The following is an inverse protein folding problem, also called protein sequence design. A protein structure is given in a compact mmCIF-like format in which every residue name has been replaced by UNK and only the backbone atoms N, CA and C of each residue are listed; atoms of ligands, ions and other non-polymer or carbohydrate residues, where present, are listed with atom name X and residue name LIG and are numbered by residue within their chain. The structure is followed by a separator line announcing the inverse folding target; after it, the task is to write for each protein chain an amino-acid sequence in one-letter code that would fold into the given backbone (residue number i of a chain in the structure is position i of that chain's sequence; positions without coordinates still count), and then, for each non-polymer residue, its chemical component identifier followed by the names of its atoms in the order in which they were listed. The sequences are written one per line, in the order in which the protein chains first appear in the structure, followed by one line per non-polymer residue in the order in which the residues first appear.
data_IF_177616090980
#
_entry.id   IF_177616090980
#
_cell.length_a   1.000
_cell.length_b   1.000
_cell.length_c   1.000
_cell.angle_alpha   90.00
_cell.angle_beta   90.00
_cell.angle_gamma   90.00
#
_symmetry.space_group_name_H-M   'P 1'
#
loop_
_entity.id
_entity.type
_entity.pdbx_description
1 polymer ?
#
# COMPACT_ATOMS: atom_id res chain seq x y z
N UNK A 1 52.34 46.51 -11.82
CA UNK A 1 52.94 45.35 -12.19
C UNK A 1 52.42 44.63 -10.56
N UNK A 2 51.40 43.65 -10.80
CA UNK A 2 50.55 43.22 -9.65
C UNK A 2 51.58 41.89 -9.87
N UNK A 3 52.04 41.22 -8.59
CA UNK A 3 52.53 39.72 -8.33
C UNK A 3 51.24 38.85 -7.73
N UNK A 4 51.40 37.60 -8.38
CA UNK A 4 50.08 36.69 -7.73
C UNK A 4 50.68 36.25 -6.39
N UNK A 5 50.08 36.02 -5.35
CA UNK A 5 50.16 34.92 -4.55
C UNK A 5 50.61 33.39 -4.97
N UNK A 6 51.10 32.87 -4.06
CA UNK A 6 51.76 30.84 -4.54
C UNK A 6 50.54 30.13 -4.14
N UNK A 7 50.76 29.26 -5.20
CA UNK A 7 49.57 28.09 -5.15
C UNK A 7 49.93 27.00 -4.19
N UNK A 8 49.00 26.61 -2.90
CA UNK A 8 48.84 25.75 -2.33
C UNK A 8 48.30 24.50 -2.81
N UNK A 9 48.19 23.19 -2.59
CA UNK A 9 48.12 22.26 -3.50
C UNK A 9 46.33 22.14 -4.10
N UNK A 10 45.98 21.77 -5.11
CA UNK A 10 45.10 21.19 -5.67
C UNK A 10 44.38 20.21 -5.34
N UNK A 11 43.61 19.88 -4.39
CA UNK A 11 42.36 18.58 -4.13
C UNK A 11 41.66 18.09 -4.86
N UNK A 12 42.26 17.31 -6.39
CA UNK A 12 42.12 16.91 -6.90
C UNK A 12 41.10 15.55 -6.68
N UNK A 13 39.53 15.72 -6.37
CA UNK A 13 39.40 14.77 -6.34
C UNK A 13 38.79 14.56 -7.84
N UNK A 14 39.80 13.54 -8.46
CA UNK A 14 39.32 12.33 -9.99
C UNK A 14 39.16 10.97 -9.11
N UNK A 15 38.68 9.86 -9.73
CA UNK A 15 37.74 10.28 -10.48
C UNK A 15 37.00 9.08 -10.92
N UNK A 16 35.68 9.02 -12.09
CA UNK A 16 35.33 7.94 -12.40
C UNK A 16 34.82 6.50 -11.36
N UNK A 17 33.59 6.72 -10.95
CA UNK A 17 32.64 6.02 -10.91
C UNK A 17 31.50 6.02 -12.09
N UNK A 18 31.08 5.21 -13.09
CA UNK A 18 29.86 5.40 -14.07
C UNK A 18 28.96 6.30 -13.61
N UNK A 19 28.01 6.08 -14.63
CA UNK A 19 26.91 7.06 -14.44
C UNK A 19 25.59 6.24 -14.07
N UNK A 20 26.11 4.99 -14.19
CA UNK A 20 25.67 3.40 -14.43
C UNK A 20 25.27 2.58 -13.35
N UNK A 21 24.94 3.00 -11.90
CA UNK A 21 24.85 2.15 -10.79
C UNK A 21 23.57 2.81 -9.53
N UNK A 22 22.68 3.40 -10.40
CA UNK A 22 21.11 3.42 -9.94
C UNK A 22 20.32 3.57 -10.01
N UNK A 23 20.54 2.09 -10.98
CA UNK A 23 19.59 1.53 -11.31
C UNK A 23 18.91 1.11 -9.95
N UNK A 24 17.51 1.78 -9.84
CA UNK A 24 17.22 1.29 -8.29
C UNK A 24 16.40 -0.04 -8.20
N UNK A 25 17.14 -0.55 -8.09
CA UNK A 25 16.55 -2.20 -7.97
C UNK A 25 15.52 -2.20 -7.21
N UNK A 26 14.17 -1.67 -7.29
CA UNK A 26 13.06 -2.33 -6.53
C UNK A 26 12.66 -3.28 -7.09
N UNK A 27 13.17 -4.30 -8.30
CA UNK A 27 13.01 -5.82 -8.43
C UNK A 27 14.35 -6.56 -7.85
N UNK A 28 15.19 -6.01 -7.13
CA UNK A 28 15.84 -7.18 -6.40
C UNK A 28 15.48 -8.79 -6.27
N UNK A 29 15.95 -9.57 -6.24
CA UNK A 29 15.49 -10.93 -6.19
C UNK A 29 15.54 -10.97 -4.47
N UNK A 30 16.46 -10.48 -4.03
CA UNK A 30 15.88 -10.60 -2.20
C UNK A 30 14.58 -9.09 -1.80
N UNK A 31 14.00 -8.08 -2.66
CA UNK A 31 13.37 -7.28 -2.50
C UNK A 31 11.70 -8.61 -2.59
N UNK A 32 11.97 -8.74 -3.75
CA UNK A 32 10.62 -9.88 -4.00
C UNK A 32 10.68 -11.30 -2.94
N UNK A 33 11.77 -11.44 -2.79
CA UNK A 33 11.86 -13.00 -1.67
C UNK A 33 11.34 -12.03 -0.15
N UNK A 34 11.02 -11.07 0.35
CA UNK A 34 10.61 -10.33 1.34
C UNK A 34 9.17 -10.08 1.08
N UNK A 35 8.67 -9.65 -0.38
CA UNK A 35 7.73 -9.11 -0.50
C UNK A 35 6.38 -10.65 -0.54
N UNK A 36 7.30 -12.04 -1.05
CA UNK A 36 6.24 -13.25 -1.10
C UNK A 36 6.57 -13.37 0.23
N UNK A 37 7.88 -13.60 1.10
CA UNK A 37 7.26 -13.58 2.81
C UNK A 37 6.53 -13.38 3.67
N UNK A 38 5.95 -11.59 3.44
CA UNK A 38 5.21 -11.00 3.84
C UNK A 38 3.67 -11.02 3.25
N UNK A 39 3.59 -11.88 2.09
CA UNK A 39 2.46 -11.74 1.42
C UNK A 39 1.84 -13.01 1.95
N UNK A 40 2.92 -14.27 2.44
CA UNK A 40 2.65 -15.23 3.27
C UNK A 40 2.26 -15.31 4.61
N UNK A 41 2.49 -14.32 5.14
CA UNK A 41 2.45 -13.70 6.77
C UNK A 41 0.71 -13.71 6.75
N UNK A 42 0.39 -12.51 5.48
CA UNK A 42 -0.50 -12.21 5.69
C UNK A 42 -1.64 -12.95 5.53
N UNK A 43 -1.30 -14.16 4.90
CA UNK A 43 -2.36 -15.15 3.70
C UNK A 43 -2.02 -15.93 4.91
N UNK A 44 -1.06 -16.22 6.14
CA UNK A 44 -1.54 -17.24 7.06
C UNK A 44 -2.20 -16.70 8.77
N UNK A 45 -2.35 -15.26 8.44
CA UNK A 45 -3.01 -14.69 9.78
C UNK A 45 -4.68 -14.97 9.00
N UNK A 46 -4.87 -15.36 7.98
CA UNK A 46 -6.03 -15.69 7.42
C UNK A 46 -6.59 -16.84 7.72
N UNK A 47 -5.87 -17.74 7.24
CA UNK A 47 -5.68 -19.12 7.89
C UNK A 47 -6.31 -19.29 9.94
N UNK A 48 -5.16 -18.54 10.04
CA UNK A 48 -5.45 -18.50 11.51
C UNK A 48 -6.56 -18.06 12.10
N UNK A 49 -7.36 -16.96 11.83
CA UNK A 49 -8.41 -16.57 12.06
C UNK A 49 -9.91 -17.40 11.65
N UNK A 50 -9.73 -17.94 10.61
CA UNK A 50 -10.62 -18.64 10.11
C UNK A 50 -10.53 -19.87 11.08
N UNK A 51 -9.52 -20.34 11.37
CA UNK A 51 -9.32 -21.55 12.47
C UNK A 51 -10.42 -21.13 14.31
N UNK A 52 -10.34 -20.01 14.44
CA UNK A 52 -10.85 -19.04 15.42
C UNK A 52 -12.36 -19.16 15.28
N UNK A 53 -12.55 -18.87 13.74
CA UNK A 53 -14.25 -18.83 13.51
C UNK A 53 -14.89 -20.00 13.93
N UNK A 54 -16.04 -19.76 14.56
CA UNK A 54 -17.46 -20.25 14.93
C UNK A 54 -18.37 -19.41 14.55
N UNK A 55 -19.51 -20.81 14.00
CA UNK A 55 -18.98 -21.65 13.12
C UNK A 55 -18.09 -21.09 11.69
N UNK A 56 -17.63 -22.24 11.35
CA UNK A 56 -16.47 -22.04 10.03
C UNK A 56 -17.08 -21.58 9.44
N UNK A 57 -16.72 -21.12 8.61
CA UNK A 57 -17.22 -20.67 6.96
C UNK A 57 -17.20 -21.94 5.55
N UNK A 58 -17.87 -22.33 5.19
CA UNK A 58 -17.60 -22.89 4.29
C UNK A 58 -16.17 -23.12 3.35
N UNK A 59 -15.38 -24.07 3.30
CA UNK A 59 -14.49 -23.82 2.13
C UNK A 59 -14.18 -23.09 0.91
N UNK A 60 -15.22 -23.59 0.25
CA UNK A 60 -15.44 -22.45 -1.19
C UNK A 60 -15.55 -21.80 -0.69
N UNK A 61 -16.46 -21.00 -0.10
CA UNK A 61 -17.02 -19.45 0.11
C UNK A 61 -16.14 -18.75 0.35
N UNK A 62 -15.31 -18.78 1.53
CA UNK A 62 -14.01 -19.08 2.69
C UNK A 62 -12.66 -18.63 1.51
N UNK A 63 -13.02 -19.30 0.17
CA UNK A 63 -11.81 -19.28 -0.63
C UNK A 63 -12.06 -17.67 -1.64
N UNK A 64 -13.22 -17.67 -1.86
CA UNK A 64 -13.94 -16.79 -2.72
C UNK A 64 -13.82 -15.73 -1.90
N UNK A 65 -14.01 -15.62 -0.90
CA UNK A 65 -13.35 -14.14 0.01
C UNK A 65 -11.62 -13.83 -0.17
N UNK A 66 -11.42 -14.85 0.29
CA UNK A 66 -9.76 -14.87 0.42
C UNK A 66 -9.31 -14.09 -0.92
N UNK A 67 -10.05 -15.29 -2.11
CA UNK A 67 -9.09 -14.74 -3.57
C UNK A 67 -9.57 -12.98 -4.06
N UNK A 68 -10.91 -12.85 -3.49
CA UNK A 68 -11.19 -11.34 -3.79
C UNK A 68 -10.39 -10.17 -3.03
N UNK A 69 -9.76 -10.98 -1.83
CA UNK A 69 -8.75 -9.61 -1.10
C UNK A 69 -7.71 -9.65 -1.40
N UNK A 70 -6.62 -11.15 -1.91
CA UNK A 70 -5.64 -11.04 -2.88
C UNK A 70 -5.33 -10.41 -4.08
N UNK A 71 -6.58 -10.44 -4.60
CA UNK A 71 -6.32 -9.69 -6.15
C UNK A 71 -6.79 -7.99 -5.90
N UNK A 72 -7.23 -7.49 -4.43
CA UNK A 72 -7.18 -6.56 -4.19
C UNK A 72 -5.85 -5.96 -3.75
N UNK A 73 -5.02 -6.92 -2.99
CA UNK A 73 -4.17 -6.07 -2.21
C UNK A 73 -2.73 -6.65 -3.97
N UNK A 74 -2.92 -7.33 -4.34
CA UNK A 74 -2.32 -7.37 -5.78
C UNK A 74 -2.27 -5.96 -6.45
N UNK A 75 -3.56 -5.36 -6.97
CA UNK A 75 -3.94 -4.31 -7.35
C UNK A 75 -3.31 -3.10 -7.12
N UNK A 76 -3.90 -2.83 -5.55
CA UNK A 76 -3.16 -1.74 -4.40
C UNK A 76 -1.65 -1.78 -4.50
N UNK A 77 -0.84 -3.21 -4.58
CA UNK A 77 0.24 -2.85 -4.51
C UNK A 77 0.88 -2.47 -6.14
N UNK A 78 0.61 -3.00 -7.21
CA UNK A 78 0.73 -2.45 -9.00
C UNK A 78 0.22 -0.96 -8.90
N UNK A 79 -0.72 -0.12 -8.11
CA UNK A 79 -1.53 1.23 -8.14
C UNK A 79 0.11 2.27 -7.16
N UNK A 80 0.48 1.33 -6.12
CA UNK A 80 1.52 2.03 -5.34
C UNK A 80 2.41 2.08 -6.65
N UNK A 81 3.05 1.13 -6.88
CA UNK A 81 4.04 1.13 -7.69
C UNK A 81 4.31 1.88 -8.84
N UNK A 82 3.07 1.43 -9.71
CA UNK A 82 2.86 2.95 -10.66
C UNK A 82 2.60 3.96 -10.63
N UNK A 83 2.34 4.67 -9.28
CA UNK A 83 2.37 5.60 -8.40
C UNK A 83 3.78 6.36 -8.38
N UNK A 84 4.90 5.42 -7.66
CA UNK A 84 6.04 5.86 -7.99
C UNK A 84 6.78 5.67 -8.67
N UNK A 85 6.45 5.54 -9.97
CA UNK A 85 6.83 5.80 -11.73
C UNK A 85 6.45 6.81 -11.80
N UNK A 86 4.94 7.68 -11.84
CA UNK A 86 4.85 8.39 -12.09
C UNK A 86 4.74 9.81 -11.40
N UNK A 87 5.34 9.50 -10.19
CA UNK A 87 5.79 10.32 -9.30
C UNK A 87 7.53 10.62 -9.51
N UNK A 88 7.66 9.47 -9.67
CA UNK A 88 9.25 10.02 -9.76
C UNK A 88 10.05 10.93 -10.68
N UNK A 89 9.13 11.41 -11.42
CA UNK A 89 9.23 12.50 -12.87
C UNK A 89 8.62 13.73 -12.13
N UNK A 90 7.94 14.32 -11.13
CA UNK A 90 7.13 15.23 -10.48
C UNK A 90 7.46 15.46 -9.13
N UNK A 91 8.84 15.23 -8.29
CA UNK A 91 8.77 15.60 -7.12
C UNK A 91 8.88 17.29 -6.56
N UNK A 92 7.88 18.07 -7.20
CA UNK A 92 7.49 19.48 -6.64
C UNK A 92 6.37 19.13 -6.15
N UNK A 93 6.48 18.66 -4.83
CA UNK A 93 5.30 18.81 -3.59
C UNK A 93 5.81 20.34 -2.97
N UNK A 94 4.15 20.90 -3.03
CA UNK A 94 4.18 22.18 -2.37
C UNK A 94 5.29 22.48 -0.96
N UNK A 95 5.40 21.57 -0.35
CA UNK A 95 5.62 21.97 1.19
C UNK A 95 7.62 21.63 1.24
N UNK A 96 7.99 21.26 -0.23
CA UNK A 96 9.22 21.57 0.21
C UNK A 96 10.19 20.74 0.84
N UNK A 97 9.65 19.21 0.79
CA UNK A 97 10.34 18.56 2.23
C UNK A 97 9.85 17.26 1.51
N UNK A 98 11.29 16.50 1.16
CA UNK A 98 11.21 15.04 0.24
C UNK A 98 11.68 14.15 1.46
N UNK A 99 10.89 13.93 2.21
CA UNK A 99 11.84 12.08 2.76
C UNK A 99 10.37 10.98 2.08
N UNK A 100 11.04 10.03 1.76
CA UNK A 100 9.98 8.96 0.62
C UNK A 100 9.74 8.15 1.93
N UNK A 101 10.30 8.17 2.96
CA UNK A 101 9.59 6.98 4.73
C UNK A 101 8.61 7.57 4.83
N UNK A 102 8.31 9.00 4.99
CA UNK A 102 7.23 9.84 5.47
C UNK A 102 6.53 9.67 4.37
N UNK A 103 6.22 9.88 3.25
CA UNK A 103 5.56 9.79 2.48
C UNK A 103 4.48 8.12 2.54
N UNK A 104 5.30 7.66 2.35
CA UNK A 104 5.11 6.23 2.07
C UNK A 104 4.49 5.51 3.33
N UNK A 105 4.93 5.91 4.84
CA UNK A 105 4.42 5.66 5.92
C UNK A 105 3.31 6.35 5.90
N UNK A 106 2.67 7.61 5.52
CA UNK A 106 1.52 7.91 5.44
C UNK A 106 0.11 7.09 4.58
N UNK A 107 0.73 7.11 3.13
CA UNK A 107 0.11 6.77 2.21
C UNK A 107 -0.22 5.10 3.09
N UNK A 108 0.75 4.35 3.39
CA UNK A 108 0.16 3.05 4.12
C UNK A 108 -0.89 3.04 5.01
N UNK A 109 -0.51 4.08 6.03
CA UNK A 109 -1.60 4.65 7.30
C UNK A 109 -2.74 4.89 6.82
N UNK A 110 -2.94 5.48 6.04
CA UNK A 110 -4.42 6.08 5.86
C UNK A 110 -5.17 4.76 4.94
N UNK A 111 -4.05 4.21 4.19
CA UNK A 111 -4.93 3.49 3.04
C UNK A 111 -5.74 2.03 4.24
N UNK A 112 -4.69 1.83 5.21
CA UNK A 112 -5.05 0.57 5.96
C UNK A 112 -5.83 1.13 7.28
N UNK A 113 -6.17 2.54 7.23
CA UNK A 113 -7.19 2.74 8.79
C UNK A 113 -8.34 3.45 8.12
N UNK A 114 -8.26 4.58 7.86
CA UNK A 114 -9.63 5.62 7.31
C UNK A 114 -9.77 4.90 5.71
N UNK A 115 -8.59 4.52 5.03
CA UNK A 115 -9.23 3.33 3.93
C UNK A 115 -10.29 2.76 4.22
N UNK A 116 -10.43 1.63 4.92
CA UNK A 116 -11.17 0.66 5.68
C UNK A 116 -12.63 1.14 5.47
N UNK A 117 -12.55 2.54 5.91
CA UNK A 117 -14.43 2.96 6.27
C UNK A 117 -14.39 3.69 4.78
N UNK A 118 -13.89 4.44 4.01
CA UNK A 118 -13.63 5.01 2.45
C UNK A 118 -13.87 3.47 1.52
N UNK A 119 -13.57 2.22 1.98
CA UNK A 119 -14.14 1.13 1.42
C UNK A 119 -15.41 0.91 1.97
N UNK A 120 -15.81 0.62 2.81
CA UNK A 120 -16.98 0.50 3.62
C UNK A 120 -17.98 1.37 2.88
N UNK A 121 -17.79 2.40 2.68
CA UNK A 121 -18.81 3.29 1.87
C UNK A 121 -19.10 3.16 0.90
N UNK A 122 -17.87 3.50 -0.21
CA UNK A 122 -17.53 2.73 -1.43
C UNK A 122 -18.64 1.39 -1.58
N UNK A 123 -18.58 0.26 -1.20
CA UNK A 123 -18.69 -0.67 -1.16
C UNK A 123 -20.03 -0.63 -1.12
N UNK A 124 -20.92 0.10 0.02
CA UNK A 124 -22.19 0.84 -0.03
C UNK A 124 -22.44 1.33 -1.05
N UNK A 125 -22.48 1.88 -1.49
CA UNK A 125 -22.58 3.01 -2.55
C UNK A 125 -22.56 2.14 -4.14
N UNK A 126 -21.60 1.88 -4.23
CA UNK A 126 -21.59 0.84 -5.31
C UNK A 126 -22.61 -0.29 -5.67
N UNK A 127 -22.93 -1.40 -4.51
CA UNK A 127 -23.71 -2.23 -4.28
C UNK A 127 -24.95 -1.68 -4.61
N UNK A 128 -25.39 -0.40 -4.09
CA UNK A 128 -26.69 0.05 -3.99
C UNK A 128 -27.06 0.81 -5.09
N UNK A 129 -26.05 1.35 -5.97
CA UNK A 129 -26.23 1.55 -7.58
C UNK A 129 -26.57 0.11 -8.55
N UNK A 130 -25.72 -0.68 -8.30
CA UNK A 130 -25.74 -1.88 -9.00
C UNK A 130 -26.65 -2.09 -8.85
N UNK A 131 -27.64 -2.51 -7.75
CA UNK A 131 -29.04 -2.96 -7.17
C UNK A 131 -30.14 -2.22 -8.50
N UNK A 132 -30.12 -1.56 -8.02
CA UNK A 132 -30.79 -0.11 -8.46
C UNK A 132 -31.21 -0.19 -10.65
N UNK A 133 -29.54 -0.64 -11.09
CA UNK A 133 -29.47 -0.86 -12.63
C UNK A 133 -29.45 -2.28 -12.86
N UNK A 134 -30.31 -2.88 -11.82
CA UNK A 134 -30.54 -4.66 -11.90
C UNK A 134 -29.76 -5.50 -11.99
N UNK A 135 -28.31 -5.67 -11.63
CA UNK A 135 -27.37 -6.49 -11.09
C UNK A 135 -27.97 -7.05 -9.65
N UNK A 136 -28.76 -8.15 -10.01
CA UNK A 136 -28.60 -9.60 -9.05
C UNK A 136 -27.87 -10.06 -8.60
N UNK A 137 -27.66 -10.67 -7.89
CA UNK A 137 -26.85 -11.53 -6.64
C UNK A 137 -25.70 -11.10 -5.87
N UNK A 138 -25.71 -9.73 -5.39
CA UNK A 138 -24.54 -8.39 -5.09
C UNK A 138 -24.37 -8.79 -3.55
N UNK A 139 -24.81 -9.83 -2.78
CA UNK A 139 -24.76 -10.20 -1.61
C UNK A 139 -23.79 -10.42 -1.33
N UNK A 140 -22.73 -9.78 -0.24
CA UNK A 140 -21.24 -10.11 0.35
C UNK A 140 -21.20 -11.48 0.44
N UNK A 141 -20.23 -12.52 0.40
CA UNK A 141 -20.50 -13.95 1.15
C UNK A 141 -21.65 -14.60 0.11
N UNK A 142 -22.16 -14.26 -0.76
CA UNK A 142 -23.50 -15.37 -1.44
C UNK A 142 -23.18 -15.11 -2.59
N UNK A 143 -22.53 -16.46 -3.07
CA UNK A 143 -22.77 -16.82 -4.41
C UNK A 143 -23.45 -17.66 -5.30
N UNK A 144 -24.39 -18.08 -4.94
CA UNK A 144 -25.46 -18.95 -5.31
C UNK A 144 -25.60 -20.27 -4.78
N UNK A 145 -26.23 -21.21 -4.99
CA UNK A 145 -26.52 -22.96 -4.74
C UNK A 145 -26.53 -23.40 -6.15
N UNK A 146 -25.60 -24.14 -6.56
CA UNK A 146 -24.12 -24.27 -5.86
C UNK A 146 -22.97 -22.71 -6.31
N UNK A 147 -21.80 -22.45 -5.85
CA UNK A 147 -21.27 -21.47 -5.65
C UNK A 147 -20.62 -20.85 -7.31
N UNK A 148 -21.18 -19.99 -7.93
CA UNK A 148 -21.07 -19.46 -9.48
C UNK A 148 -19.45 -18.42 -9.54
N UNK A 149 -19.03 -18.79 -10.68
CA UNK A 149 -17.48 -17.72 -10.66
C UNK A 149 -18.32 -16.36 -11.26
N UNK A 150 -19.68 -16.25 -12.01
CA UNK A 150 -20.12 -14.78 -12.21
C UNK A 150 -20.51 -13.82 -11.20
N UNK A 151 -21.40 -14.69 -10.28
CA UNK A 151 -20.94 -13.92 -9.02
C UNK A 151 -20.29 -13.09 -8.33
N UNK A 152 -19.18 -14.02 -8.09
CA UNK A 152 -17.53 -13.63 -7.04
C UNK A 152 -17.20 -13.17 -7.83
N UNK A 153 -17.24 -12.66 -9.83
CA UNK A 153 -16.50 -11.76 -10.77
C UNK A 153 -17.32 -10.62 -10.46
N UNK A 154 -18.72 -10.70 -10.27
CA UNK A 154 -18.97 -8.90 -10.30
C UNK A 154 -19.08 -8.57 -8.98
N UNK A 155 -18.69 -9.67 -7.73
CA UNK A 155 -18.46 -9.06 -6.03
C UNK A 155 -16.96 -8.35 -6.65
N UNK A 156 -16.22 -8.94 -6.75
CA UNK A 156 -14.59 -8.95 -7.22
C UNK A 156 -14.97 -7.57 -8.13
N UNK A 157 -14.68 -7.33 -8.98
CA UNK A 157 -15.26 -5.75 -9.84
C UNK A 157 -15.64 -5.00 -9.18
N UNK A 158 -16.64 -4.63 -8.06
CA UNK A 158 -17.23 -3.76 -7.15
C UNK A 158 -15.96 -3.61 -6.06
N UNK A 159 -15.40 -4.51 -5.34
CA UNK A 159 -14.77 -4.35 -4.49
C UNK A 159 -13.04 -3.78 -4.93
N UNK A 160 -12.92 -4.34 -6.69
CA UNK A 160 -11.58 -3.70 -6.66
C UNK A 160 -12.17 -1.93 -7.55
N UNK A 161 -13.06 -1.73 -7.46
CA UNK A 161 -13.30 -0.29 -7.58
C UNK A 161 -13.47 0.43 -6.52
N UNK A 162 -14.34 -0.36 -5.65
CA UNK A 162 -14.72 0.47 -4.42
C UNK A 162 -13.16 0.73 -3.67
N UNK A 163 -11.74 -0.17 -3.76
CA UNK A 163 -10.44 0.07 -3.35
C UNK A 163 -10.03 1.05 -4.37
N UNK A 164 -9.79 1.49 -5.49
CA UNK A 164 -9.33 2.28 -6.74
C UNK A 164 -9.86 3.34 -6.29
N UNK A 165 -11.33 3.66 -5.63
CA UNK A 165 -12.03 4.89 -5.69
C UNK A 165 -11.11 5.62 -4.31
N UNK A 166 -11.23 4.87 -3.15
CA UNK A 166 -10.52 4.92 -1.65
C UNK A 166 -9.13 5.15 -2.21
N UNK A 167 -8.23 4.93 -2.79
CA UNK A 167 -7.20 4.58 -2.96
C UNK A 167 -6.48 6.24 -4.02
N UNK A 168 -7.56 6.50 -4.80
CA UNK A 168 -7.19 7.92 -5.20
C UNK A 168 -7.85 8.91 -4.48
N UNK A 169 -9.09 8.62 -3.56
CA UNK A 169 -9.49 9.66 -2.20
C UNK A 169 -8.43 9.99 -1.55
N UNK A 170 -8.00 8.88 -0.69
CA UNK A 170 -6.39 8.80 0.01
C UNK A 170 -5.59 9.91 -0.70
N UNK A 171 -4.83 9.63 -1.90
CA UNK A 171 -4.08 10.29 -2.80
C UNK A 171 -4.27 11.43 -2.83
N UNK A 172 -5.67 12.25 -3.23
CA UNK A 172 -6.13 13.95 -2.90
C UNK A 172 -5.94 14.31 -1.65
N UNK A 173 -6.44 13.23 -0.42
CA UNK A 173 -6.23 14.27 0.79
C UNK A 173 -4.79 14.11 1.24
N UNK A 174 -3.63 13.22 0.98
CA UNK A 174 -2.59 13.50 1.14
C UNK A 174 -1.88 14.56 0.21
N UNK A 175 -2.23 15.03 -0.77
CA UNK A 175 -2.05 16.45 -1.42
C UNK A 175 -2.39 17.67 -1.24
N UNK A 176 -3.50 17.41 -0.65
CA UNK A 176 -4.57 18.47 -0.44
C UNK A 176 -3.67 18.85 1.09
N UNK A 177 -3.94 18.30 1.91
CA UNK A 177 -3.80 18.13 3.54
C UNK A 177 -2.53 18.42 3.90
N UNK A 178 -1.18 18.87 3.79
CA UNK A 178 0.23 19.10 4.42
C UNK A 178 0.52 18.73 5.57
N UNK A 179 -1.14 18.92 6.11
CA UNK A 179 -0.66 18.62 7.93
C UNK A 179 -0.55 17.17 8.34
N UNK A 180 -0.80 16.26 6.96
CA UNK A 180 -0.58 15.11 7.64
C UNK A 180 1.34 14.74 7.26
N UNK A 181 1.97 15.50 6.60
CA UNK A 181 3.40 15.33 6.27
C UNK A 181 4.13 15.90 8.38
N UNK A 182 3.83 16.69 8.46
CA UNK A 182 4.09 17.27 9.87
C UNK A 182 3.88 16.33 11.09
N UNK A 183 2.68 15.70 10.97
CA UNK A 183 2.06 14.46 11.68
C UNK A 183 3.25 13.41 11.23
N UNK A 184 3.57 12.62 9.74
CA UNK A 184 4.37 11.06 9.96
C UNK A 184 5.54 11.50 10.09
N UNK A 185 6.37 13.46 10.35
CA UNK A 185 7.79 13.41 10.72
C UNK A 185 7.70 13.33 12.25
N UNK A 186 6.37 13.59 12.75
CA UNK A 186 6.59 13.46 14.36
C UNK A 186 6.44 12.34 14.56
N UNK A 187 5.46 11.16 13.92
CA UNK A 187 5.62 9.70 14.46
C UNK A 187 6.98 8.82 14.10
N UNK A 188 7.86 9.25 12.71
CA UNK A 188 8.71 8.77 12.74
C UNK A 188 9.99 9.43 13.33
N UNK A 189 10.11 10.71 14.14
CA UNK A 189 11.22 11.08 13.96
C UNK A 189 11.37 10.13 15.76
N UNK A 190 10.86 9.01 16.51
CA UNK A 190 11.77 8.21 17.27
C UNK A 190 12.90 7.24 16.67
N UNK A 191 12.41 6.94 15.52
CA UNK A 191 13.14 6.02 14.34
C UNK A 191 14.15 7.01 13.38
N UNK A 192 13.87 8.10 13.18
CA UNK A 192 15.07 8.91 12.82
C UNK A 192 15.70 9.32 13.53
N UNK A 193 15.95 9.26 15.13
CA UNK A 193 17.01 9.98 16.23
C UNK A 193 17.95 8.76 16.42
N UNK A 194 17.68 7.61 15.94
CA UNK A 194 18.65 6.14 15.84
C UNK A 194 19.87 6.99 15.23
N UNK A 195 19.80 7.15 14.18
CA UNK A 195 20.55 7.69 12.83
C UNK A 195 20.78 7.00 11.84
N UNK A 196 20.50 5.88 12.17
CA UNK A 196 20.60 4.61 11.07
C UNK A 196 19.34 4.40 9.82
N UNK A 197 19.89 5.00 8.64
CA UNK A 197 18.78 4.70 7.90
C UNK A 197 18.00 3.53 7.10
N UNK A 198 18.91 2.61 7.60
CA UNK A 198 18.68 1.09 6.89
C UNK A 198 17.49 0.89 8.46
N UNK A 199 17.64 1.33 9.76
CA UNK A 199 16.54 0.63 10.53
C UNK A 199 15.20 1.67 10.43
N UNK A 200 15.49 2.81 9.85
CA UNK A 200 14.09 3.39 9.26
C UNK A 200 13.69 2.83 7.97
N UNK A 201 14.53 2.50 7.09
CA UNK A 201 13.81 1.55 5.88
C UNK A 201 13.10 0.37 6.21
N UNK A 202 14.01 -0.45 7.02
CA UNK A 202 12.87 -1.93 7.62
C UNK A 202 11.94 -1.46 8.57
N UNK A 203 11.91 -0.51 9.32
CA UNK A 203 10.56 -0.44 9.96
C UNK A 203 9.79 0.17 9.35
N UNK A 204 9.48 1.29 8.22
CA UNK A 204 8.47 1.76 7.87
C UNK A 204 8.45 1.09 6.32
N UNK A 205 9.46 0.40 5.85
CA UNK A 205 8.89 -0.48 4.64
C UNK A 205 8.32 -1.60 4.63
N UNK A 206 9.02 -2.35 5.78
CA UNK A 206 8.65 -4.42 6.13
C UNK A 206 7.86 -4.16 7.07
N UNK A 207 8.23 -3.54 8.16
CA UNK A 207 7.48 -4.11 9.58
C UNK A 207 6.22 -3.06 9.90
N UNK A 208 6.18 -1.74 9.90
CA UNK A 208 4.88 -0.95 9.57
C UNK A 208 4.18 -1.61 8.51
N UNK A 209 4.29 -2.00 7.15
CA UNK A 209 3.66 -2.13 6.92
C UNK A 209 2.53 -3.92 6.65
N UNK A 210 3.62 -4.89 7.24
CA UNK A 210 3.12 -5.59 7.83
C UNK A 210 1.94 -6.07 8.36
N UNK A 211 2.25 -5.35 9.54
CA UNK A 211 1.63 -5.23 10.62
C UNK A 211 0.04 -4.63 10.23
N UNK A 212 0.09 -3.28 9.86
CA UNK A 212 -0.88 -2.78 9.35
C UNK A 212 -1.79 -3.37 8.43
N UNK A 213 -0.87 -4.37 7.22
CA UNK A 213 -1.88 -5.20 6.25
C UNK A 213 -2.24 -6.01 6.87
N UNK A 214 -1.91 -6.84 7.96
CA UNK A 214 -2.45 -7.83 8.76
C UNK A 214 -3.87 -7.44 9.19
N UNK A 215 -4.00 -6.04 9.98
CA UNK A 215 -4.78 -5.02 10.76
C UNK A 215 -6.32 -5.04 9.23
N UNK A 216 -5.45 -4.74 8.22
CA UNK A 216 -6.56 -4.12 7.06
C UNK A 216 -7.11 -5.32 6.45
N UNK A 217 -6.13 -6.62 6.43
CA UNK A 217 -6.91 -7.58 5.92
C UNK A 217 -8.03 -8.51 7.13
N UNK A 218 -7.91 -8.18 8.37
CA UNK A 218 -9.10 -9.03 9.11
C UNK A 218 -10.32 -8.05 9.24
N UNK A 219 -9.35 -6.48 9.16
CA UNK A 219 -10.89 -5.81 9.24
C UNK A 219 -12.05 -5.95 7.70
N UNK A 220 -11.17 -6.16 6.79
CA UNK A 220 -11.84 -5.64 5.20
C UNK A 220 -12.33 -7.25 5.07
N UNK A 221 -11.93 -8.37 6.06
CA UNK A 221 -12.60 -9.86 5.82
C UNK A 221 -13.43 -9.70 6.58
N UNK A 222 -14.27 -8.52 8.08
CA UNK A 222 -14.84 -8.50 8.25
C UNK A 222 -16.31 -7.93 7.73
N UNK A 223 -16.01 -6.87 6.89
CA UNK A 223 -16.36 -5.83 5.92
C UNK A 223 -17.34 -6.89 4.72
N UNK A 224 -16.56 -8.18 4.27
CA UNK A 224 -16.85 -8.78 3.07
C UNK A 224 -17.79 -9.95 3.51
N UNK A 225 -17.41 -10.46 4.96
CA UNK A 225 -18.27 -11.10 5.33
C UNK A 225 -19.90 -10.74 5.65
#
# INVERSE_FOLDING_TARGET
MSSPLAAGPTYTVGGLGDPESINCKLTDGFAIGVQLLMGLIVCSSLLLKRRWEHPQRPLMIWFFDVSKQAAGGAMLHTLNLLGSLFSGHREEHPSGQSNPCVWYFLNILLDTTVGVLIIHFFMFVYVTVAQQVGVRDMRSGYYGHPPRMAAWLRQLCIFVLALASMKMLVLIVLRIFPFFFWFGKWALAPVETIGDQRVQVVVVMLIFPLVMNIIQFWLVDGVIK
#
